data_IF_056421964140
#
_entry.id   IF_056421964140
#
_cell.length_a   1.000
_cell.length_b   1.000
_cell.length_c   1.000
_cell.angle_alpha   90.00
_cell.angle_beta   90.00
_cell.angle_gamma   90.00
#
_symmetry.space_group_name_H-M   'P 1'
#
loop_
_entity.id
_entity.type
_entity.pdbx_description
1 polymer ?
#
# COMPACT_ATOMS: atom_id res chain seq x y z
N UNK A 1 -18.95 -13.99 -8.43
CA UNK A 1 -18.21 -13.06 -9.28
C UNK A 1 -18.13 -11.40 -8.94
N UNK A 2 -17.43 -10.91 -8.20
CA UNK A 2 -17.57 -9.67 -7.54
C UNK A 2 -16.99 -8.85 -8.57
N UNK A 3 -15.50 -8.77 -8.89
CA UNK A 3 -15.49 -8.05 -9.83
C UNK A 3 -14.13 -8.24 -10.78
N UNK A 4 -14.48 -7.71 -12.22
CA UNK A 4 -13.23 -8.11 -13.19
C UNK A 4 -12.04 -8.27 -12.95
N UNK A 5 -11.15 -8.78 -13.14
CA UNK A 5 -9.72 -9.53 -12.99
C UNK A 5 -8.92 -8.42 -13.60
N UNK A 6 -8.79 -7.09 -14.29
CA UNK A 6 -8.66 -6.19 -14.93
C UNK A 6 -8.86 -4.89 -13.78
N UNK A 7 -9.53 -4.97 -12.86
CA UNK A 7 -9.77 -4.29 -11.59
C UNK A 7 -8.75 -4.76 -10.24
N UNK A 8 -8.56 -5.74 -10.59
CA UNK A 8 -8.19 -6.71 -9.16
C UNK A 8 -6.59 -5.74 -8.33
N UNK A 9 -5.65 -5.50 -9.16
CA UNK A 9 -4.67 -4.82 -8.51
C UNK A 9 -5.30 -3.33 -8.12
N UNK A 10 -6.00 -2.22 -8.65
CA UNK A 10 -6.72 -1.18 -8.40
C UNK A 10 -7.36 -1.09 -7.09
N UNK A 11 -8.06 -2.44 -6.82
CA UNK A 11 -8.95 -2.45 -5.61
C UNK A 11 -8.16 -2.78 -4.51
N UNK A 12 -7.36 -4.09 -5.13
CA UNK A 12 -6.65 -4.28 -3.57
C UNK A 12 -5.59 -3.26 -3.06
N UNK A 13 -5.24 -2.59 -3.75
CA UNK A 13 -4.69 -1.01 -3.45
C UNK A 13 -5.35 -0.11 -2.40
N UNK A 14 -6.54 -0.23 -3.00
CA UNK A 14 -7.80 0.52 -2.42
C UNK A 14 -7.88 0.00 -0.70
N UNK A 15 -7.81 -1.35 -0.68
CA UNK A 15 -8.10 -1.65 1.05
C UNK A 15 -6.65 -1.57 1.32
N UNK A 16 -5.22 -1.69 0.47
CA UNK A 16 -4.12 -1.75 1.12
C UNK A 16 -3.73 0.38 1.89
N UNK A 17 -4.69 0.94 0.96
CA UNK A 17 -5.03 2.61 1.56
C UNK A 17 -5.77 2.55 3.07
N UNK A 18 -6.93 2.05 2.77
CA UNK A 18 -7.58 1.86 4.16
C UNK A 18 -7.00 1.40 4.95
N UNK A 19 -6.45 0.25 4.90
CA UNK A 19 -5.23 -0.46 6.12
C UNK A 19 -4.86 0.32 6.75
N UNK A 20 -3.69 0.87 6.21
CA UNK A 20 -2.72 1.98 6.41
C UNK A 20 -3.11 3.50 6.90
N UNK A 21 -4.74 4.03 6.81
CA UNK A 21 -4.96 4.79 7.01
C UNK A 21 -6.06 4.63 8.58
N UNK A 22 -6.26 3.26 8.81
CA UNK A 22 -6.89 2.97 9.74
C UNK A 22 -5.60 3.04 10.73
N UNK A 23 -4.35 2.26 10.81
CA UNK A 23 -2.95 2.53 11.53
C UNK A 23 -2.38 3.73 11.28
N UNK A 24 -2.61 4.59 10.27
CA UNK A 24 -2.15 6.07 10.84
C UNK A 24 -2.74 6.62 11.54
N UNK A 25 -4.37 6.27 11.68
CA UNK A 25 -5.03 6.93 12.66
C UNK A 25 -4.82 6.53 14.16
N UNK A 26 -4.73 5.10 14.36
CA UNK A 26 -4.17 4.56 16.05
C UNK A 26 -3.12 5.18 16.37
N UNK A 27 -2.24 5.34 15.57
CA UNK A 27 -1.07 6.06 15.53
C UNK A 27 -0.59 7.63 15.43
N UNK A 28 -1.97 8.24 15.54
CA UNK A 28 -1.50 9.18 15.36
C UNK A 28 -0.65 10.28 14.66
N UNK A 29 -0.16 9.62 13.04
CA UNK A 29 0.65 10.16 12.39
C UNK A 29 0.01 10.89 12.02
N UNK A 30 0.91 11.93 10.67
CA UNK A 30 -0.01 13.07 9.99
C UNK A 30 0.24 12.75 8.70
N UNK A 31 0.59 11.53 7.92
CA UNK A 31 0.88 11.21 6.69
C UNK A 31 0.89 9.78 6.31
N UNK A 32 0.52 9.21 4.99
CA UNK A 32 1.50 8.44 4.11
C UNK A 32 2.46 8.47 3.48
N UNK A 33 3.27 7.92 3.53
CA UNK A 33 4.24 7.57 2.33
C UNK A 33 4.30 6.51 1.80
N UNK A 34 4.44 6.46 0.26
CA UNK A 34 4.04 5.35 -0.51
C UNK A 34 5.43 5.28 -1.89
N UNK A 35 6.06 4.22 -2.13
CA UNK A 35 6.79 4.63 -2.99
C UNK A 35 6.28 4.33 -4.53
N UNK A 36 5.01 4.33 -4.77
CA UNK A 36 4.65 4.86 -5.68
C UNK A 36 5.52 5.76 -6.82
N UNK A 37 5.69 5.55 -8.13
CA UNK A 37 6.27 6.24 -9.11
C UNK A 37 5.73 6.22 -10.57
N UNK A 38 5.02 7.23 -11.32
CA UNK A 38 4.16 7.11 -12.37
C UNK A 38 5.00 6.80 -13.66
N UNK A 39 4.31 5.80 -14.33
CA UNK A 39 4.35 5.02 -15.75
C UNK A 39 5.13 3.41 -15.22
N UNK A 40 5.53 2.86 -14.13
CA UNK A 40 6.51 1.92 -13.64
C UNK A 40 5.56 0.83 -13.84
N UNK A 41 4.59 0.66 -14.15
CA UNK A 41 3.46 -0.16 -14.02
C UNK A 41 1.93 0.81 -14.23
N UNK A 42 1.04 -0.62 -14.75
CA UNK A 42 0.23 -0.24 -15.23
C UNK A 42 -0.98 0.16 -13.79
N UNK A 43 -0.60 -0.02 -12.69
CA UNK A 43 -1.70 0.49 -11.65
C UNK A 43 -1.40 2.04 -10.70
N UNK A 44 -0.01 2.26 -11.46
CA UNK A 44 0.61 3.81 -11.63
C UNK A 44 0.18 4.96 -12.57
N UNK A 45 -0.53 4.79 -12.78
CA UNK A 45 -1.14 5.83 -14.21
C UNK A 45 -2.05 6.90 -13.27
N UNK A 46 -1.64 8.20 -13.55
CA UNK A 46 -2.47 9.51 -13.10
C UNK A 46 -4.05 8.76 -12.56
N UNK A 47 -4.72 8.32 -13.37
CA UNK A 47 -5.89 7.46 -13.54
C UNK A 47 -6.22 7.02 -11.92
N UNK A 48 -5.63 6.18 -12.19
CA UNK A 48 -5.31 4.85 -11.34
C UNK A 48 -4.86 4.92 -10.22
N UNK A 49 -3.98 5.96 -9.76
CA UNK A 49 -3.17 6.72 -8.28
C UNK A 49 -4.41 7.56 -8.09
N UNK A 50 -5.52 8.30 -8.67
CA UNK A 50 -6.48 9.45 -7.87
C UNK A 50 -7.58 7.99 -7.33
N UNK A 51 -7.77 7.03 -8.33
CA UNK A 51 -8.62 6.22 -7.85
C UNK A 51 -8.03 5.37 -6.24
N UNK A 52 -6.85 5.35 -6.42
CA UNK A 52 -6.68 4.31 -5.48
C UNK A 52 -6.25 5.51 -3.97
N UNK A 53 -6.04 6.79 -4.20
CA UNK A 53 -6.03 8.02 -3.36
C UNK A 53 -7.71 8.30 -2.88
N UNK A 54 -8.60 8.40 -3.50
CA UNK A 54 -9.96 8.58 -3.03
C UNK A 54 -10.59 7.40 -1.83
N UNK A 55 -10.03 6.78 -1.11
CA UNK A 55 -10.19 6.26 0.31
C UNK A 55 -9.87 6.81 1.52
N UNK A 56 -8.98 7.94 1.08
CA UNK A 56 -8.49 8.73 2.07
C UNK A 56 -8.32 9.96 1.68
N UNK A 57 -9.42 10.63 1.73
CA UNK A 57 -9.34 11.60 0.59
C UNK A 57 -9.03 12.87 1.83
N UNK A 58 -9.05 12.75 3.25
CA UNK A 58 -8.48 13.74 4.61
C UNK A 58 -6.75 13.45 4.81
N UNK A 59 -6.01 12.74 3.99
CA UNK A 59 -4.89 11.99 4.54
C UNK A 59 -3.90 12.76 3.58
N UNK A 60 -2.56 13.46 4.08
CA UNK A 60 -1.82 13.91 3.18
C UNK A 60 -0.97 12.35 2.40
N UNK A 61 -0.68 12.12 1.38
CA UNK A 61 -0.43 11.08 0.59
C UNK A 61 1.07 11.68 0.22
N UNK A 62 1.91 11.52 0.51
CA UNK A 62 3.39 11.82 0.03
C UNK A 62 3.98 10.62 -0.53
N UNK A 63 4.50 11.09 -1.78
CA UNK A 63 5.03 9.95 -3.26
C UNK A 63 6.63 10.36 -3.46
N UNK A 64 7.38 10.40 -2.66
CA UNK A 64 9.18 10.77 -2.88
C UNK A 64 9.66 9.81 -4.18
N UNK A 65 9.06 9.04 -5.09
CA UNK A 65 9.78 8.66 -6.07
C UNK A 65 8.82 9.20 -7.35
N UNK A 66 7.19 9.75 -7.15
CA UNK A 66 6.87 10.30 -8.17
C UNK A 66 7.12 10.25 -9.52
N UNK A 67 7.96 11.09 -9.31
CA UNK A 67 8.94 11.84 -11.28
C UNK A 67 9.92 10.88 -11.47
N UNK A 68 10.45 10.28 -10.50
CA UNK A 68 11.43 9.37 -10.58
C UNK A 68 11.50 8.38 -11.86
N UNK A 69 12.60 8.28 -12.29
CA UNK A 69 12.65 7.06 -13.69
C UNK A 69 13.15 5.75 -12.68
N UNK A 70 12.60 4.87 -13.37
CA UNK A 70 13.48 3.60 -12.68
C UNK A 70 14.53 3.45 -12.22
N UNK A 71 15.96 4.10 -13.33
CA UNK A 71 17.49 4.29 -12.95
C UNK A 71 17.56 5.04 -12.04
N UNK A 72 16.99 6.34 -11.76
CA UNK A 72 17.06 7.15 -11.02
C UNK A 72 16.45 6.72 -9.55
N UNK A 73 15.82 5.75 -9.49
CA UNK A 73 15.20 4.78 -8.60
C UNK A 73 16.18 3.62 -7.75
N UNK A 74 16.76 3.10 -8.76
CA UNK A 74 17.89 2.13 -8.84
C UNK A 74 18.75 3.41 -7.89
N UNK A 75 19.54 4.14 -9.01
CA UNK A 75 20.57 4.75 -8.12
C UNK A 75 20.32 5.50 -6.28
N UNK A 76 18.81 5.53 -6.13
CA UNK A 76 19.00 5.83 -5.10
C UNK A 76 19.04 4.68 -4.37
N UNK A 77 18.47 3.50 -4.55
CA UNK A 77 18.73 2.48 -3.67
C UNK A 77 20.15 1.64 -3.44
N UNK A 78 20.82 2.05 -4.45
CA UNK A 78 22.14 1.66 -4.13
C UNK A 78 23.09 2.54 -3.72
N UNK A 79 22.58 3.96 -3.68
CA UNK A 79 23.16 4.99 -2.80
C UNK A 79 22.91 5.12 -1.11
N UNK A 80 21.79 4.45 -0.55
CA UNK A 80 21.31 4.27 0.60
C UNK A 80 21.26 2.65 1.19
N UNK A 81 22.05 1.69 0.41
CA UNK A 81 22.04 0.75 0.46
C UNK A 81 21.01 -0.40 0.89
N UNK A 82 20.05 -0.11 -0.16
CA UNK A 82 18.95 -1.26 -0.10
C UNK A 82 18.42 -2.15 -1.11
N UNK A 83 19.38 -1.70 -2.44
CA UNK A 83 19.07 -2.40 -3.44
C UNK A 83 19.46 -3.56 -3.51
N UNK A 84 20.09 -4.11 -2.71
CA UNK A 84 20.30 -5.66 -2.95
C UNK A 84 20.08 -6.16 -2.46
N UNK A 85 19.42 -6.01 -0.99
CA UNK A 85 18.26 -6.34 -0.96
C UNK A 85 16.73 -6.57 -1.38
N UNK A 86 16.79 -5.27 -2.19
CA UNK A 86 15.52 -5.24 -2.42
C UNK A 86 15.53 -5.86 -4.36
N UNK A 87 16.37 -6.58 -4.67
CA UNK A 87 16.58 -7.24 -5.23
C UNK A 87 16.78 -8.82 -5.59
N UNK A 88 16.61 -9.05 -4.20
CA UNK A 88 16.49 -10.82 -3.88
C UNK A 88 15.17 -11.36 -4.28
N UNK A 89 15.73 -12.87 -4.62
CA UNK A 89 14.10 -13.54 -5.38
C UNK A 89 13.45 -13.51 -4.40
N UNK A 90 12.45 -13.28 -4.76
CA UNK A 90 10.68 -12.77 -3.68
C UNK A 90 9.79 -12.64 -4.88
N UNK A 91 8.70 -13.79 -4.16
CA UNK A 91 6.98 -13.67 -5.11
C UNK A 91 7.16 -11.94 -4.66
N UNK A 92 6.49 -11.39 -5.95
CA UNK A 92 5.84 -9.89 -5.75
C UNK A 92 4.07 -9.86 -6.02
N UNK A 93 3.67 -9.92 -4.38
CA UNK A 93 1.95 -9.46 -4.33
C UNK A 93 1.51 -8.98 -5.92
N UNK A 94 2.03 -8.29 -6.32
CA UNK A 94 1.64 -7.26 -7.94
C UNK A 94 1.89 -8.51 -9.13
N UNK A 95 3.05 -9.45 -9.29
CA UNK A 95 3.30 -10.23 -10.08
C UNK A 95 2.04 -11.61 -10.08
N UNK A 96 1.96 -12.05 -8.66
CA UNK A 96 0.72 -13.08 -7.97
C UNK A 96 -0.61 -12.82 -8.36
N UNK A 97 -0.82 -11.44 -8.03
CA UNK A 97 -2.04 -10.56 -9.05
C UNK A 97 -2.42 -10.38 -10.32
N UNK A 98 -1.32 -9.76 -10.90
CA UNK A 98 -1.55 -9.23 -12.18
C UNK A 98 -1.90 -9.79 -12.93
N UNK A 99 -3.37 -9.04 -13.28
CA UNK A 99 -3.65 -9.60 -14.83
C UNK A 99 -3.28 -9.59 -15.76
N UNK A 100 -3.85 -10.43 -16.56
CA UNK A 100 -3.00 -10.38 -18.26
C UNK A 100 -3.17 -8.97 -19.31
N UNK A 101 -4.49 -8.09 -18.72
CA UNK A 101 -4.77 -7.16 -19.19
C UNK A 101 -5.12 -6.14 -18.21
N UNK A 102 -4.49 -5.49 -17.12
CA UNK A 102 -4.66 -4.78 -16.11
C UNK A 102 -5.63 -3.77 -16.36
N UNK A 103 -6.41 -2.83 -15.54
CA UNK A 103 -6.84 -1.79 -15.86
C UNK A 103 -5.90 -0.19 -15.83
N UNK A 104 -5.72 0.27 -16.56
CA UNK A 104 -4.71 1.20 -16.87
C UNK A 104 -5.48 2.91 -16.59
N UNK A 105 -6.92 3.10 -16.79
CA UNK A 105 -7.61 4.01 -16.85
C UNK A 105 -8.60 3.97 -15.71
N UNK A 106 -8.87 3.78 -14.39
CA UNK A 106 -9.89 3.50 -13.71
C UNK A 106 -10.51 4.63 -13.71
N UNK A 107 -11.82 4.60 -13.17
CA UNK A 107 -12.65 5.42 -12.94
C UNK A 107 -13.38 4.72 -11.46
N UNK A 108 -13.31 6.45 -10.79
CA UNK A 108 -13.40 6.02 -9.01
C UNK A 108 -15.01 5.47 -8.65
N UNK A 109 -16.23 5.89 -9.69
CA UNK A 109 -17.34 5.16 -9.64
C UNK A 109 -17.18 3.75 -9.75
N UNK A 110 -16.67 3.41 -11.24
CA UNK A 110 -16.60 2.08 -11.25
C UNK A 110 -15.61 1.03 -9.97
N UNK A 111 -14.67 1.59 -9.47
CA UNK A 111 -14.45 0.93 -8.18
C UNK A 111 -15.29 0.77 -7.05
N UNK A 112 -16.09 2.24 -7.21
CA UNK A 112 -16.78 2.08 -6.08
C UNK A 112 -18.10 1.17 -6.20
N UNK A 113 -18.65 0.79 -7.43
CA UNK A 113 -19.34 0.25 -8.05
C UNK A 113 -18.89 -1.70 -7.62
N UNK A 114 -17.55 -2.22 -8.29
CA UNK A 114 -17.38 -3.23 -7.55
C UNK A 114 -16.88 -3.26 -6.34
N UNK A 115 -16.33 -2.70 -5.38
CA UNK A 115 -16.46 -2.36 -3.62
C UNK A 115 -17.43 -2.95 -3.48
N UNK A 116 -18.79 -2.57 -3.84
CA UNK A 116 -20.17 -2.19 -3.25
C UNK A 116 -21.03 -4.07 -3.33
N UNK A 117 -19.71 -4.85 -4.39
CA UNK A 117 -20.01 -6.23 -4.11
C UNK A 117 -19.10 -7.07 -3.75
N UNK A 118 -17.75 -6.87 -2.79
CA UNK A 118 -17.44 -7.60 -2.36
C UNK A 118 -17.30 -7.14 -1.29
N UNK A 119 -17.28 -7.96 0.18
CA UNK A 119 -17.39 -7.61 1.32
C UNK A 119 -16.15 -7.24 1.71
N UNK A 120 -15.86 -6.73 1.34
CA UNK A 120 -14.43 -6.22 1.96
C UNK A 120 -13.79 -5.78 3.98
N UNK A 121 -15.22 -5.08 4.30
CA UNK A 121 -14.97 -5.02 5.80
C UNK A 121 -14.66 -5.63 6.60
N UNK A 122 -15.01 -6.93 6.52
CA UNK A 122 -14.53 -7.96 7.21
C UNK A 122 -12.91 -8.51 6.86
N UNK A 123 -12.69 -8.98 5.78
CA UNK A 123 -11.27 -8.94 5.35
C UNK A 123 -10.35 -8.03 5.92
N UNK A 124 -10.38 -6.43 5.60
CA UNK A 124 -9.92 -5.55 6.18
C UNK A 124 -9.66 -5.69 7.77
N UNK A 125 -10.95 -5.96 8.53
CA UNK A 125 -10.67 -5.91 10.39
C UNK A 125 -10.24 -7.35 10.42
N UNK A 126 -9.96 -8.33 9.59
CA UNK A 126 -9.49 -9.76 10.00
C UNK A 126 -7.77 -9.19 9.58
N UNK A 127 -7.34 -8.53 8.49
CA UNK A 127 -6.08 -8.11 8.50
C UNK A 127 -5.46 -7.42 9.22
N UNK A 128 -6.35 -6.13 9.75
CA UNK A 128 -6.13 -5.32 11.23
C UNK A 128 -6.24 -5.99 12.64
N UNK A 129 -6.78 -7.22 12.70
CA UNK A 129 -6.92 -7.98 14.10
C UNK A 129 -5.05 -8.90 14.24
N UNK A 130 -4.91 -9.09 12.77
CA UNK A 130 -4.00 -10.16 12.69
C UNK A 130 -2.56 -9.43 12.51
N UNK A 131 -2.97 -8.07 12.40
CA UNK A 131 -1.58 -7.35 12.43
C UNK A 131 -0.04 -7.65 13.16
N UNK A 132 0.77 -7.99 12.75
CA UNK A 132 2.38 -8.44 13.47
C UNK A 132 2.74 -7.40 13.37
N UNK A 133 3.44 -6.43 14.37
CA UNK A 133 4.24 -5.24 14.60
C UNK A 133 5.91 -5.82 15.16
N UNK A 134 6.79 -5.51 14.25
CA UNK A 134 8.02 -5.19 14.94
C UNK A 134 9.25 -4.13 14.99
N UNK A 135 9.73 -4.31 16.78
CA UNK A 135 10.41 -3.04 17.03
C UNK A 135 12.11 -3.23 16.22
N UNK A 136 12.57 -2.79 15.18
CA UNK A 136 14.19 -3.24 15.14
C UNK A 136 14.66 -1.95 15.70
N UNK A 137 15.65 -2.43 15.94
CA UNK A 137 16.22 -1.16 16.93
C UNK A 137 17.83 -2.15 16.69
N UNK A 138 19.35 -1.72 16.72
CA UNK A 138 20.26 -2.11 16.35
C UNK A 138 20.65 -3.71 16.60
N UNK A 139 19.70 -4.47 16.82
CA UNK A 139 19.54 -5.99 17.25
C UNK A 139 18.78 -6.72 15.86
N UNK A 140 18.14 -7.75 16.50
CA UNK A 140 16.89 -9.07 16.30
C UNK A 140 15.85 -8.06 16.73
N UNK A 141 15.25 -8.56 15.66
CA UNK A 141 13.69 -7.80 15.31
C UNK A 141 12.74 -8.40 16.77
N UNK A 142 12.14 -7.56 17.44
CA UNK A 142 11.64 -8.25 19.07
C UNK A 142 10.37 -7.97 17.99
N UNK A 143 9.06 -9.05 18.36
CA UNK A 143 7.56 -8.68 17.86
C UNK A 143 7.16 -7.99 18.93
N UNK A 144 6.46 -6.89 19.03
CA UNK A 144 5.49 -6.00 19.99
C UNK A 144 4.30 -6.55 19.78
N UNK A 145 3.36 -7.16 21.04
CA UNK A 145 2.11 -7.45 21.07
C UNK A 145 1.07 -6.05 20.14
N UNK A 146 -0.02 -6.66 20.21
CA UNK A 146 -1.32 -5.97 19.26
C UNK A 146 -1.56 -4.71 20.08
N UNK A 147 -1.34 -5.44 21.35
CA UNK A 147 -2.20 -4.29 22.54
C UNK A 147 -1.42 -3.11 22.57
N UNK A 148 0.14 -3.32 22.64
CA UNK A 148 0.81 -1.95 22.48
C UNK A 148 1.04 -1.89 21.48
N UNK A 149 0.33 -1.93 20.19
CA UNK A 149 0.08 -0.83 18.98
C UNK A 149 -1.01 0.03 19.37
N UNK A 150 -2.22 -0.46 19.51
CA UNK A 150 -3.77 0.24 19.88
C UNK A 150 -3.25 1.33 21.05
N UNK A 151 -2.46 1.05 22.21
CA UNK A 151 -2.31 1.88 22.97
C UNK A 151 -1.23 2.89 22.80
N UNK A 152 -1.55 4.01 21.92
CA UNK A 152 -0.51 4.68 22.03
C UNK A 152 0.73 5.03 23.48
N UNK A 153 1.70 4.07 23.46
CA UNK A 153 2.87 4.31 24.55
C UNK A 153 3.59 5.91 24.01
N UNK A 154 3.41 6.86 24.68
CA UNK A 154 4.09 7.86 24.65
C UNK A 154 5.44 7.25 25.24
N UNK A 155 6.56 7.32 24.28
CA UNK A 155 8.20 7.33 24.88
C UNK A 155 8.15 8.50 25.48
N UNK A 156 8.40 8.52 27.04
CA UNK A 156 9.03 9.27 27.53
C UNK A 156 10.12 9.38 26.98
#
# INVERSE_FOLDING_TARGET
AGAPQSFRIVLLRRSMYRLAEAIRKTREMKALVTGEALGQVASQTPENLLCVEAVVPETLVLRPLIGLDKREIIDQAQRIGTYETSVLPFEDCCSLFAPKAPEVSAKLRTCEKYEAKLDLGPLEQESLATLEVYKIDRGAPARLTTEGLLKGQKSE
#
